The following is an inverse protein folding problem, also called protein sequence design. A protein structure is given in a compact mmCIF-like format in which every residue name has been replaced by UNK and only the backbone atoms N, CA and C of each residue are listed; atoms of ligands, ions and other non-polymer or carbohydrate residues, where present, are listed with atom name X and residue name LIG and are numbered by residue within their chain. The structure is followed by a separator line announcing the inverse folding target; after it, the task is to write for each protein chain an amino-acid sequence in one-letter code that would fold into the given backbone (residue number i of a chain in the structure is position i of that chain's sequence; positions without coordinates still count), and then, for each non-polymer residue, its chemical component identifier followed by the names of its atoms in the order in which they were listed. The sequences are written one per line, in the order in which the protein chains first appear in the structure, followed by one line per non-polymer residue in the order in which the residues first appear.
data_IF_957792070535
#
_entry.id   IF_957792070535
#
_cell.length_a   1.000
_cell.length_b   1.000
_cell.length_c   1.000
_cell.angle_alpha   90.00
_cell.angle_beta   90.00
_cell.angle_gamma   90.00
#
_symmetry.space_group_name_H-M   'P 1'
#
loop_
_entity.id
_entity.type
_entity.pdbx_description
1 polymer ?
#
# COMPACT_ATOMS: atom_id res chain seq x y z
N UNK A 1 -17.37 -14.98 8.87
CA UNK A 1 -16.79 -16.00 7.75
C UNK A 1 -16.37 -14.82 6.44
N UNK A 2 -17.01 -15.11 6.03
CA UNK A 2 -16.83 -14.41 4.42
C UNK A 2 -17.03 -12.89 4.41
N UNK A 3 -17.60 -11.65 5.51
CA UNK A 3 -17.42 -10.92 5.78
C UNK A 3 -15.66 -10.30 5.91
N UNK A 4 -14.83 -11.26 7.19
CA UNK A 4 -13.98 -10.45 7.14
C UNK A 4 -12.99 -11.19 6.42
N UNK A 5 -13.04 -12.16 5.37
CA UNK A 5 -12.25 -12.39 4.29
C UNK A 5 -12.41 -11.46 3.15
N UNK A 6 -13.41 -10.68 2.66
CA UNK A 6 -13.48 -9.94 1.96
C UNK A 6 -13.07 -8.19 2.74
N UNK A 7 -12.90 -8.29 3.99
CA UNK A 7 -11.84 -6.85 4.64
C UNK A 7 -10.78 -7.22 4.28
N UNK A 8 -10.20 -8.34 5.01
CA UNK A 8 -8.97 -9.24 4.81
C UNK A 8 -8.31 -8.63 3.43
N UNK A 9 -8.90 -9.23 1.95
CA UNK A 9 -8.94 -8.91 0.85
C UNK A 9 -8.67 -7.35 -0.09
N UNK A 10 -9.75 -6.18 0.64
CA UNK A 10 -9.96 -4.88 0.91
C UNK A 10 -8.21 -4.54 1.32
N UNK A 11 -7.96 -4.80 2.84
CA UNK A 11 -6.76 -4.58 3.63
C UNK A 11 -5.84 -4.97 2.74
N UNK A 12 -5.60 -5.85 2.51
CA UNK A 12 -4.34 -6.50 1.91
C UNK A 12 -3.98 -5.92 0.44
N UNK A 13 -5.14 -5.68 -0.36
CA UNK A 13 -4.96 -4.93 -1.87
C UNK A 13 -4.72 -3.04 -1.64
N UNK A 14 -4.84 -2.87 0.06
CA UNK A 14 -4.61 -1.49 0.16
C UNK A 14 -2.91 -1.40 0.49
N UNK A 15 -2.39 -2.52 1.25
CA UNK A 15 -1.17 -2.66 1.86
C UNK A 15 -0.02 -2.99 0.79
N UNK A 16 -0.38 -4.00 0.05
CA UNK A 16 0.72 -4.56 -0.91
C UNK A 16 0.58 -3.74 -2.20
N UNK A 17 -0.50 -2.90 -2.58
CA UNK A 17 -0.57 -2.75 -3.37
C UNK A 17 -0.88 -3.57 -5.03
N UNK A 18 -1.14 -4.85 -4.99
CA UNK A 18 -0.95 -5.78 -5.60
C UNK A 18 -2.29 -5.45 -6.97
N UNK A 19 -2.33 -5.69 -8.06
CA UNK A 19 -3.37 -5.82 -8.90
C UNK A 19 -3.83 -4.09 -9.16
N UNK A 20 -3.37 -2.57 -8.31
CA UNK A 20 -4.14 -1.46 -8.05
C UNK A 20 -3.14 -0.84 -9.31
N UNK A 21 -1.95 -0.82 -9.85
CA UNK A 21 -1.44 -0.53 -11.20
C UNK A 21 0.06 0.54 -10.39
N UNK A 22 -0.18 0.51 -9.13
CA UNK A 22 0.98 1.83 -8.50
C UNK A 22 2.63 0.95 -8.25
N UNK A 23 2.24 -0.29 -7.97
CA UNK A 23 3.74 -0.82 -8.37
C UNK A 23 4.35 -0.80 -9.09
N UNK A 24 3.56 -0.85 -10.45
CA UNK A 24 4.25 -0.87 -11.89
C UNK A 24 5.11 0.75 -11.90
N UNK A 25 4.49 1.81 -11.54
CA UNK A 25 4.57 3.18 -11.14
C UNK A 25 6.32 2.70 -10.27
N UNK A 26 6.31 2.10 -9.46
CA UNK A 26 7.56 1.81 -8.57
C UNK A 26 8.47 1.38 -9.08
N UNK A 27 8.24 0.16 -9.49
CA UNK A 27 9.41 -0.93 -10.30
C UNK A 27 9.97 -0.23 -11.34
N UNK A 28 9.10 0.60 -12.23
CA UNK A 28 9.70 1.70 -13.63
C UNK A 28 10.86 2.10 -13.22
N UNK A 29 11.10 2.64 -11.88
CA UNK A 29 12.13 3.33 -11.36
C UNK A 29 13.33 3.03 -10.87
N UNK A 30 13.36 1.42 -11.54
CA UNK A 30 14.57 0.76 -11.14
C UNK A 30 15.07 0.57 -12.64
N UNK A 31 16.68 0.78 -12.51
CA UNK A 31 17.68 0.90 -13.21
C UNK A 31 18.31 -0.93 -13.62
N UNK A 32 17.28 -1.38 -14.36
CA UNK A 32 17.86 -2.79 -14.88
C UNK A 32 17.93 -2.96 -16.04
N UNK A 33 18.43 -4.45 -16.56
CA UNK A 33 18.61 -4.28 -18.27
C UNK A 33 18.03 -5.47 -18.04
N UNK A 34 17.17 -6.39 -16.98
CA UNK A 34 16.56 -7.34 -17.26
C UNK A 34 14.94 -7.29 -16.89
N UNK A 35 13.72 -6.68 -17.36
CA UNK A 35 13.04 -6.46 -16.38
C UNK A 35 12.53 -7.31 -15.77
N UNK A 36 12.22 -8.86 -16.45
CA UNK A 36 11.50 -9.95 -15.33
C UNK A 36 12.49 -9.86 -14.36
N UNK A 37 13.98 -9.64 -13.94
CA UNK A 37 14.22 -9.68 -12.49
C UNK A 37 13.53 -8.78 -11.48
N UNK A 38 12.83 -7.77 -12.06
CA UNK A 38 12.72 -6.72 -11.47
C UNK A 38 10.90 -7.27 -11.15
N UNK A 39 10.07 -8.18 -11.85
CA UNK A 39 9.12 -8.89 -12.39
C UNK A 39 9.05 -9.57 -10.63
N UNK A 40 10.24 -10.66 -10.34
CA UNK A 40 10.49 -11.68 -9.48
C UNK A 40 10.03 -10.36 -8.13
N UNK A 41 11.33 -9.33 -7.79
CA UNK A 41 10.99 -9.16 -6.86
C UNK A 41 9.86 -8.28 -6.59
N UNK A 42 9.26 -7.92 -7.27
CA UNK A 42 7.68 -7.34 -7.25
C UNK A 42 7.10 -8.60 -6.88
N UNK A 43 7.36 -10.04 -7.10
CA UNK A 43 6.72 -11.05 -6.61
C UNK A 43 6.66 -11.31 -5.31
N UNK A 44 7.67 -10.91 -4.70
CA UNK A 44 7.81 -10.90 -3.36
C UNK A 44 7.35 -9.99 -2.51
N UNK A 45 6.98 -8.72 -3.04
CA UNK A 45 6.26 -8.06 -1.90
C UNK A 45 5.24 -8.39 -1.37
N UNK A 46 4.01 -8.56 -2.24
CA UNK A 46 2.95 -9.13 -1.40
C UNK A 46 3.09 -10.33 -0.27
N UNK A 47 4.08 -11.15 -0.94
CA UNK A 47 3.99 -12.82 -0.08
C UNK A 47 4.64 -11.71 1.63
N UNK A 48 5.93 -10.87 1.58
CA UNK A 48 6.26 -10.35 2.57
C UNK A 48 5.50 -9.59 3.24
N UNK A 49 4.60 -8.39 2.73
CA UNK A 49 4.03 -7.62 3.53
C UNK A 49 2.57 -8.78 3.95
N UNK A 50 2.11 -9.52 2.86
CA UNK A 50 1.03 -9.86 3.67
C UNK A 50 1.08 -11.39 4.17
N UNK A 51 1.76 -11.75 3.38
CA UNK A 51 1.97 -13.62 4.27
C UNK A 51 2.65 -13.47 5.50
N UNK A 52 3.63 -12.82 5.65
CA UNK A 52 4.50 -12.55 6.94
C UNK A 52 4.41 -11.59 7.89
N UNK A 53 4.23 -10.21 7.44
CA UNK A 53 4.12 -9.19 8.52
C UNK A 53 2.74 -8.92 8.83
N UNK A 54 1.59 -9.19 7.76
CA UNK A 54 0.43 -9.04 8.27
C UNK A 54 0.06 -10.26 9.43
N UNK A 55 0.35 -11.38 9.03
CA UNK A 55 0.09 -12.31 9.87
C UNK A 55 0.94 -12.40 10.94
N UNK A 56 2.27 -12.00 11.06
CA UNK A 56 2.92 -11.89 12.38
C UNK A 56 2.12 -10.55 13.45
N UNK A 57 1.69 -9.62 12.81
CA UNK A 57 1.32 -8.96 13.49
C UNK A 57 -0.09 -9.10 14.26
N UNK A 58 -1.25 -10.09 13.32
CA UNK A 58 -2.31 -10.60 13.61
C UNK A 58 -1.92 -11.56 15.04
N UNK A 59 -0.91 -12.76 14.64
CA UNK A 59 -0.74 -13.49 16.00
C UNK A 59 0.02 -12.63 16.98
N UNK A 60 0.31 -11.26 17.11
CA UNK A 60 0.73 -10.73 18.07
C UNK A 60 -0.46 -9.71 18.87
N UNK A 61 -1.42 -9.74 18.17
CA UNK A 61 -2.73 -8.69 18.60
C UNK A 61 -3.58 -10.54 19.18
N UNK A 62 -3.60 -10.95 18.45
CA UNK A 62 -4.51 -12.43 18.61
C UNK A 62 -3.85 -12.94 20.44
N UNK A 63 -2.96 -13.32 20.58
CA UNK A 63 -2.24 -13.83 21.46
C UNK A 63 -2.25 -12.56 22.72
N UNK A 64 -1.74 -11.79 23.05
CA UNK A 64 -1.78 -10.60 23.63
C UNK A 64 -2.78 -10.09 24.25
N UNK A 65 -3.49 -8.95 23.23
CA UNK A 65 -4.25 -8.28 23.87
C UNK A 65 -6.02 -8.54 23.11
N UNK A 66 -5.82 -9.35 22.93
CA UNK A 66 -7.36 -9.59 22.12
C UNK A 66 -8.26 -10.23 23.02
N UNK A 67 -9.42 -9.70 23.50
CA UNK A 67 -11.13 -10.12 23.99
C UNK A 67 -11.79 -9.57 23.38
N UNK A 68 -12.91 -10.45 22.91
CA UNK A 68 -13.91 -9.74 22.43
C UNK A 68 -14.61 -8.50 22.46
N UNK A 69 -14.33 -7.95 23.37
CA UNK A 69 -14.80 -6.93 24.09
C UNK A 69 -14.38 -5.70 23.84
N UNK A 70 -12.75 -5.88 23.03
CA UNK A 70 -12.42 -4.84 22.31
C UNK A 70 -12.64 -4.07 21.34
N UNK A 71 -13.60 -5.38 20.42
CA UNK A 71 -14.68 -4.66 19.64
C UNK A 71 -15.48 -3.23 20.33
N UNK A 72 -15.83 -3.42 21.28
CA UNK A 72 -16.68 -1.94 21.87
C UNK A 72 -15.74 -0.67 22.15
N UNK A 73 -14.30 -0.48 22.42
CA UNK A 73 -13.37 0.13 22.66
C UNK A 73 -13.02 0.98 21.99
N UNK A 74 -13.45 1.15 20.55
CA UNK A 74 -13.00 1.55 19.66
C UNK A 74 -11.44 2.19 19.39
N UNK A 75 -10.49 1.12 19.89
CA UNK A 75 -9.70 1.38 19.52
C UNK A 75 -8.72 0.77 18.00
N UNK A 76 -8.27 0.84 17.34
CA UNK A 76 -7.34 0.66 15.99
C UNK A 76 -7.08 1.31 15.33
N UNK A 77 -6.11 0.50 14.36
CA UNK A 77 -5.12 1.03 13.73
C UNK A 77 -3.86 0.60 14.55
N UNK A 78 -2.82 1.42 14.41
CA UNK A 78 -1.44 1.66 14.98
C UNK A 78 -1.71 1.52 16.23
N UNK A 79 -2.72 2.11 17.03
CA UNK A 79 -3.10 2.21 18.62
C UNK A 79 -3.13 0.74 19.18
N UNK A 80 -3.85 0.00 18.29
CA UNK A 80 -4.08 -1.76 18.68
C UNK A 80 -2.66 -2.40 18.39
N UNK A 81 -2.05 -2.30 17.82
CA UNK A 81 -0.58 -2.77 17.73
C UNK A 81 0.54 -2.65 18.39
N UNK A 82 0.03 -0.71 18.73
CA UNK A 82 0.89 -0.34 20.04
C UNK A 82 0.71 -0.97 21.29
N UNK A 83 -0.61 -1.31 21.71
CA UNK A 83 -1.00 -1.70 22.74
C UNK A 83 -0.77 -3.29 22.80
N UNK A 84 -0.58 -4.39 22.08
CA UNK A 84 -0.36 -5.42 21.86
C UNK A 84 1.62 -5.74 22.06
N UNK A 85 1.92 -4.85 21.86
CA UNK A 85 3.23 -4.43 21.86
C UNK A 85 3.62 -4.26 23.23
N UNK A 86 3.15 -3.34 23.70
CA UNK A 86 3.61 -2.75 25.08
C UNK A 86 3.00 -3.75 26.05
N UNK A 87 2.15 -4.27 25.81
CA UNK A 87 1.67 -5.45 27.38
C UNK A 87 2.56 -6.25 27.40
N UNK A 88 3.86 -6.68 26.84
CA UNK A 88 4.86 -7.73 26.98
C UNK A 88 6.33 -7.25 26.71
N UNK A 89 6.56 -6.10 26.04
CA UNK A 89 7.48 -5.20 26.45
C UNK A 89 7.42 -3.41 26.22
N UNK A 90 6.84 -3.00 27.40
CA UNK A 90 6.81 -1.62 27.96
C UNK A 90 7.66 -0.79 27.18
N UNK A 91 9.01 -0.81 26.69
CA UNK A 91 10.11 0.01 25.54
C UNK A 91 9.22 0.11 24.48
N UNK A 92 8.64 -1.01 23.81
CA UNK A 92 8.03 -1.11 22.33
C UNK A 92 7.33 0.23 21.53
N UNK A 93 6.92 0.97 22.98
CA UNK A 93 6.15 2.56 22.39
C UNK A 93 6.84 3.21 21.37
N UNK A 94 8.36 3.66 21.93
CA UNK A 94 8.68 4.24 21.17
C UNK A 94 9.44 4.03 19.76
N UNK A 95 9.84 3.02 19.76
CA UNK A 95 10.58 2.47 18.23
C UNK A 95 9.03 2.21 17.58
N UNK A 96 8.10 1.89 17.94
CA UNK A 96 6.63 1.84 16.75
C UNK A 96 6.22 3.14 16.54
N UNK A 97 6.16 3.79 17.52
CA UNK A 97 5.76 5.37 17.26
C UNK A 97 6.63 5.79 16.31
N UNK A 98 8.07 5.42 16.44
CA UNK A 98 9.29 6.43 14.63
C UNK A 98 8.75 5.30 13.83
N UNK A 99 8.93 4.28 14.08
CA UNK A 99 8.33 3.24 12.42
C UNK A 99 7.18 3.37 12.42
N UNK A 100 6.22 4.10 12.69
CA UNK A 100 4.69 4.35 12.37
C UNK A 100 5.09 5.71 11.21
N UNK A 101 5.66 6.66 11.77
CA UNK A 101 5.83 7.41 11.56
C UNK A 101 6.75 7.69 9.93
N UNK A 102 7.82 7.07 10.15
CA UNK A 102 8.67 6.62 8.64
C UNK A 102 7.73 5.71 7.82
N UNK A 103 6.63 4.78 7.89
CA UNK A 103 5.79 4.41 7.41
C UNK A 103 5.47 5.50 6.57
N UNK A 104 4.05 6.27 7.22
CA UNK A 104 3.50 7.30 6.66
C UNK A 104 4.13 7.98 6.13
N UNK A 105 5.33 8.80 6.31
CA UNK A 105 6.56 9.33 5.64
C UNK A 105 6.36 8.97 3.77
N UNK A 106 6.94 7.89 4.15
CA UNK A 106 7.59 6.91 2.62
C UNK A 106 6.05 6.54 1.88
N UNK A 107 5.18 6.39 2.91
CA UNK A 107 3.93 6.32 1.89
C UNK A 107 3.32 7.80 1.03
N UNK A 108 3.88 8.81 1.96
CA UNK A 108 2.92 9.59 1.23
C UNK A 108 3.94 10.68 0.65
N UNK A 109 5.11 9.71 0.39
CA UNK A 109 6.38 10.31 -0.72
C UNK A 109 6.04 9.45 -2.26
N UNK A 110 5.90 7.90 -1.85
CA UNK A 110 5.20 7.06 -2.51
C UNK A 110 4.10 7.88 -3.98
N UNK A 111 3.14 7.67 -3.05
CA UNK A 111 1.82 8.14 -3.54
C UNK A 111 1.67 9.63 -4.43
N UNK A 112 2.70 10.30 -3.25
CA UNK A 112 2.73 11.78 -4.54
C UNK A 112 3.59 11.83 -5.87
N UNK A 113 4.68 10.42 -5.41
CA UNK A 113 5.57 10.32 -6.63
C UNK A 113 4.34 9.59 -8.01
N UNK A 114 3.42 8.71 -7.59
CA UNK A 114 2.50 7.84 -8.25
C UNK A 114 1.22 9.02 -9.00
N UNK A 115 0.86 9.67 -8.11
CA UNK A 115 -0.19 10.53 -8.32
C UNK A 115 0.47 11.99 -9.36
N UNK A 116 1.62 11.95 -8.99
CA UNK A 116 2.55 13.01 -10.27
C UNK A 116 2.84 12.50 -11.46
N UNK A 117 3.33 11.32 -11.38
CA UNK A 117 3.61 10.46 -12.55
C UNK A 117 1.74 10.66 -13.48
N UNK A 118 0.58 10.34 -13.35
CA UNK A 118 -0.31 10.74 -13.45
C UNK A 118 -0.71 12.05 -14.26
N UNK A 119 -0.36 12.56 -13.46
CA UNK A 119 -1.14 13.98 -13.57
C UNK A 119 -0.50 14.39 -14.95
N UNK A 120 1.47 14.66 -15.01
CA UNK A 120 2.02 14.59 -15.43
C UNK A 120 1.99 14.17 -17.08
N UNK A 121 1.22 12.75 -17.25
CA UNK A 121 0.95 12.26 -18.13
C UNK A 121 -0.46 12.52 -18.96
N UNK A 122 -1.43 13.56 -18.30
CA UNK A 122 -2.28 13.71 -18.61
C UNK A 122 -2.23 15.12 -18.91
N UNK A 123 -1.39 15.95 -18.43
CA UNK A 123 -1.30 17.83 -18.29
C UNK A 123 -0.39 18.07 -19.17
N UNK A 124 0.81 17.17 -19.05
CA UNK A 124 1.85 17.47 -20.06
C UNK A 124 3.22 17.97 -18.93
N UNK A 125 4.40 17.35 -19.28
CA UNK A 125 5.27 17.92 -18.56
C UNK A 125 5.89 19.18 -18.69
N UNK A 126 5.22 20.19 -17.43
CA UNK A 126 6.12 21.41 -17.08
C UNK A 126 6.13 21.39 -15.64
N UNK A 127 7.09 22.42 -15.35
CA UNK A 127 7.61 22.54 -13.99
C UNK A 127 5.91 23.39 -13.63
N UNK A 128 5.41 24.00 -13.78
CA UNK A 128 3.85 24.74 -13.38
C UNK A 128 2.98 23.94 -13.05
N UNK A 129 2.71 22.73 -13.88
CA UNK A 129 1.75 21.37 -13.74
C UNK A 129 2.24 20.71 -12.53
N UNK A 130 3.78 20.65 -12.41
CA UNK A 130 4.42 19.82 -11.46
C UNK A 130 3.86 20.17 -9.67
N UNK A 131 4.14 22.12 -9.96
CA UNK A 131 4.10 22.40 -8.82
C UNK A 131 2.64 22.72 -8.32
N UNK A 132 1.64 22.85 -9.49
CA UNK A 132 0.49 22.77 -9.20
C UNK A 132 -0.16 21.28 -8.28
N UNK A 133 0.24 20.66 -9.07
CA UNK A 133 0.07 19.10 -8.81
C UNK A 133 0.54 18.99 -7.04
N UNK A 134 2.22 19.47 -6.52
CA UNK A 134 2.21 19.53 -5.45
C UNK A 134 1.73 20.43 -4.08
N UNK A 135 1.25 21.38 -4.56
CA UNK A 135 0.32 22.67 -3.72
C UNK A 135 -1.06 21.23 -3.44
N UNK A 136 -1.77 20.98 -4.42
CA UNK A 136 -2.77 19.90 -4.29
C UNK A 136 -2.88 19.09 -3.30
N UNK A 137 -1.59 17.94 -4.01
CA UNK A 137 -0.98 16.96 -2.78
C UNK A 137 -1.05 17.35 -1.36
N UNK A 138 -0.44 18.69 -1.28
CA UNK A 138 -0.01 18.90 0.08
C UNK A 138 -1.40 19.64 0.98
N UNK A 139 -2.22 20.35 0.20
CA UNK A 139 -3.41 20.87 0.61
C UNK A 139 -4.23 19.47 1.08
N UNK A 140 -4.54 18.36 0.36
CA UNK A 140 -5.44 17.23 0.56
C UNK A 140 -4.51 16.33 1.66
N UNK A 141 -3.55 16.27 1.82
CA UNK A 141 -2.83 15.78 3.11
C UNK A 141 -3.49 16.53 4.44
N UNK A 142 -3.27 17.88 4.46
CA UNK A 142 -3.99 18.73 5.33
C UNK A 142 -5.21 18.63 5.81
N UNK A 143 -5.92 18.48 5.01
CA UNK A 143 -7.76 18.12 5.52
C UNK A 143 -7.71 16.78 5.83
N UNK A 144 -6.86 15.13 5.10
CA UNK A 144 -6.75 14.47 5.41
C UNK A 144 -6.86 14.09 6.85
N UNK A 145 -5.73 14.68 8.15
CA UNK A 145 -5.78 15.25 9.13
C UNK A 145 -6.87 15.33 9.53
N UNK A 146 -7.68 15.98 9.10
CA UNK A 146 -8.78 16.86 9.92
C UNK A 146 -10.27 15.87 9.59
N UNK A 147 -10.53 14.89 8.86
CA UNK A 147 -11.41 13.72 8.72
C UNK A 147 -11.00 12.69 9.40
N UNK A 148 -12.21 12.32 9.49
CA UNK A 148 -12.50 11.14 10.06
C UNK A 148 -11.90 9.91 9.56
N UNK A 149 -11.22 9.29 10.54
CA UNK A 149 -10.52 8.08 9.80
C UNK A 149 -11.30 7.24 8.46
N UNK A 150 -12.25 6.58 9.91
CA UNK A 150 -13.10 5.57 9.14
C UNK A 150 -13.96 6.22 7.88
N UNK A 151 -14.26 7.59 7.53
CA UNK A 151 -14.73 7.95 6.24
C UNK A 151 -13.40 7.68 5.53
N UNK A 152 -12.29 8.25 5.78
CA UNK A 152 -11.10 8.33 4.28
C UNK A 152 -10.86 6.83 3.80
N UNK A 153 -10.59 6.13 4.74
CA UNK A 153 -10.54 4.38 4.50
C UNK A 153 -11.62 3.62 3.65
N UNK A 154 -13.15 4.33 4.23
CA UNK A 154 -14.22 3.65 3.32
C UNK A 154 -13.88 4.48 1.78
N UNK A 155 -13.49 5.85 1.68
CA UNK A 155 -13.40 6.63 0.07
C UNK A 155 -12.40 5.88 0.11
N UNK A 156 -10.69 5.66 0.59
CA UNK A 156 -9.57 4.85 -0.83
C UNK A 156 -9.98 3.40 -0.93
N UNK A 157 -11.10 2.48 -0.19
CA UNK A 157 -11.69 1.46 -0.67
C UNK A 157 -12.37 1.35 -2.11
N UNK A 158 -13.36 2.51 -2.21
CA UNK A 158 -14.01 2.75 -3.13
C UNK A 158 -13.21 3.00 -4.32
N UNK A 159 -12.04 3.62 -4.17
CA UNK A 159 -11.02 4.44 -5.25
C UNK A 159 -10.34 3.33 -5.86
N UNK A 160 -9.77 2.64 -5.27
CA UNK A 160 -8.60 1.78 -4.91
C UNK A 160 -9.36 0.50 -6.18
N UNK A 161 -10.71 0.30 -5.79
CA UNK A 161 -11.03 -0.88 -6.95
C UNK A 161 -11.47 -0.32 -8.45
N UNK A 162 -11.36 1.15 -8.65
CA UNK A 162 -11.68 1.74 -9.67
C UNK A 162 -10.53 1.80 -10.61
N UNK A 163 -9.49 2.07 -9.71
CA UNK A 163 -8.39 1.99 -10.20
C UNK A 163 -7.84 0.81 -10.67
N UNK A 164 -8.10 -0.18 -10.07
CA UNK A 164 -7.93 -1.49 -10.03
C UNK A 164 -8.43 -2.31 -11.53
N UNK A 165 -9.46 -1.69 -11.85
CA UNK A 165 -10.01 -1.86 -13.25
C UNK A 165 -9.02 -1.77 -14.54
N UNK A 166 -8.54 -0.83 -14.79
CA UNK A 166 -8.03 -0.28 -15.68
C UNK A 166 -6.41 -1.14 -15.90
N UNK A 167 -6.27 -1.24 -14.59
CA UNK A 167 -4.69 -1.89 -14.65
C UNK A 167 -5.16 -3.57 -14.81
N UNK A 168 -5.54 -3.93 -14.23
CA UNK A 168 -6.02 -5.31 -14.88
C UNK A 168 -6.53 -5.74 -16.06
N UNK A 169 -7.38 -4.73 -16.63
CA UNK A 169 -7.40 -4.81 -18.17
C UNK A 169 -6.23 -4.81 -18.97
N UNK A 170 -5.46 -3.91 -19.00
CA UNK A 170 -3.30 -3.14 -19.19
C UNK A 170 -2.90 -4.86 -18.98
N UNK A 171 -3.01 -5.79 -17.96
CA UNK A 171 -2.21 -7.23 -17.13
C UNK A 171 -2.81 -8.32 -18.23
N UNK A 172 -4.10 -7.87 -18.61
CA UNK A 172 -4.44 -9.12 -19.90
C UNK A 172 -3.92 -8.92 -21.29
N UNK A 173 -3.95 -7.25 -21.43
CA UNK A 173 -3.35 -7.09 -22.62
C UNK A 173 -2.01 -7.20 -23.06
N UNK A 174 -1.23 -7.21 -22.00
CA UNK A 174 0.29 -7.21 -22.06
C UNK A 174 1.13 -8.63 -21.87
N UNK A 175 -0.25 -9.60 -21.16
CA UNK A 175 0.14 -11.18 -20.63
C UNK A 175 0.86 -11.70 -21.97
N UNK A 176 0.65 -11.51 -23.18
CA UNK A 176 1.54 -12.02 -23.91
C UNK A 176 2.80 -11.75 -24.69
N UNK A 177 2.93 -10.43 -23.94
CA UNK A 177 4.47 -9.90 -24.36
C UNK A 177 5.39 -10.10 -22.75
N UNK A 178 4.36 -10.23 -21.64
CA UNK A 178 5.07 -10.57 -20.29
C UNK A 178 6.04 -12.43 -20.50
N UNK A 179 5.24 -13.07 -20.77
CA UNK A 179 5.48 -14.49 -20.94
C UNK A 179 6.24 -14.92 -22.25
N UNK A 180 6.44 -13.73 -23.03
CA UNK A 180 7.86 -14.08 -24.17
C UNK A 180 8.61 -13.45 -23.24
N UNK A 181 8.87 -12.53 -22.99
CA UNK A 181 9.95 -12.08 -22.24
C UNK A 181 10.31 -13.01 -21.38
N UNK A 182 9.60 -13.48 -20.45
CA UNK A 182 9.88 -14.73 -19.54
C UNK A 182 10.36 -15.95 -20.10
N UNK A 183 10.26 -16.52 -21.27
CA UNK A 183 10.97 -17.81 -22.11
C UNK A 183 12.15 -17.11 -22.31
N UNK A 184 12.23 -15.82 -23.16
CA UNK A 184 13.64 -15.45 -23.68
C UNK A 184 14.57 -15.38 -21.99
N UNK A 185 14.08 -15.11 -21.04
CA UNK A 185 15.03 -14.97 -19.33
C UNK A 185 15.31 -16.54 -19.34
N UNK A 186 14.84 -17.13 -19.45
CA UNK A 186 14.33 -18.98 -19.13
C UNK A 186 15.50 -19.48 -19.85
N UNK A 187 15.66 -19.00 -21.36
CA UNK A 187 15.89 -20.11 -22.40
C UNK A 187 17.45 -19.68 -22.46
N UNK A 188 17.98 -18.55 -21.27
CA UNK A 188 19.42 -18.39 -21.26
C UNK A 188 20.21 -18.96 -20.16
#
# INVERSE_FOLDING_TARGET
MLGIMILGFQRAAFSNEAGIGSAAIAHATVKTQEPVTEGYVGLMEPFIDTVIICTLTALVILTTVYEPSMANQGIQGIALTSQAFSSTLSWSVLPLSFIAILFAFSTILSWSYYGLKGWTYIVGESALAENIFKVFFCIFIALGCTINLTAVLDFSDAVIFVVAVPNILGLYILAPVIKKELANYQGR
#
